data_IF_441950720522
#
_entry.id   IF_441950720522
#
_cell.length_a   1.000
_cell.length_b   1.000
_cell.length_c   1.000
_cell.angle_alpha   90.00
_cell.angle_beta   90.00
_cell.angle_gamma   90.00
#
_symmetry.space_group_name_H-M   'P 1'
#
loop_
_entity.id
_entity.type
_entity.pdbx_description
1 polymer ?
#
# COMPACT_ATOMS: atom_id res chain seq x y z
N UNK A 1 -3.77 43.57 63.22
CA UNK A 1 -2.45 42.78 62.07
C UNK A 1 -2.76 41.15 62.60
N UNK A 2 -2.03 40.37 61.11
CA UNK A 2 -2.37 39.32 60.83
C UNK A 2 -3.94 39.15 60.39
N UNK A 3 -3.95 39.21 58.80
CA UNK A 3 -3.04 38.95 57.58
C UNK A 3 -3.30 37.03 57.40
N UNK A 4 -3.68 36.93 56.32
CA UNK A 4 -4.91 35.77 55.53
C UNK A 4 -4.10 34.62 55.41
N UNK A 5 -4.42 33.54 55.33
CA UNK A 5 -4.11 32.19 54.40
C UNK A 5 -5.57 31.68 54.01
N UNK A 6 -5.90 31.97 52.73
CA UNK A 6 -6.81 31.40 52.06
C UNK A 6 -5.90 30.44 51.26
N UNK A 7 -6.38 28.85 51.75
CA UNK A 7 -5.07 28.15 50.80
C UNK A 7 -6.39 27.33 49.32
N UNK A 8 -5.91 28.36 48.71
CA UNK A 8 -6.28 28.22 47.18
C UNK A 8 -6.04 27.12 46.08
N UNK A 9 -6.13 25.78 46.58
CA UNK A 9 -6.23 24.68 45.49
C UNK A 9 -5.88 24.60 44.78
N UNK A 10 -5.35 25.24 43.61
CA UNK A 10 -4.88 25.37 41.87
C UNK A 10 -5.19 23.85 41.65
N UNK A 11 -6.18 23.13 41.35
CA UNK A 11 -6.52 22.10 40.24
C UNK A 11 -5.99 22.58 39.57
N UNK A 12 -4.60 21.67 39.09
CA UNK A 12 -3.80 22.46 37.35
C UNK A 12 -4.75 20.85 36.81
N UNK A 13 -6.08 21.52 36.07
CA UNK A 13 -6.33 20.73 35.04
C UNK A 13 -5.26 20.81 34.07
N UNK A 14 -4.70 19.54 33.89
CA UNK A 14 -3.59 19.76 32.51
C UNK A 14 -4.48 19.14 31.18
N UNK A 15 -4.69 19.88 30.71
CA UNK A 15 -5.18 19.81 29.19
C UNK A 15 -4.16 19.29 28.65
N UNK A 16 -4.39 17.69 28.75
CA UNK A 16 -2.86 16.63 28.43
C UNK A 16 -3.47 17.18 27.22
N UNK A 17 -2.41 18.24 26.23
CA UNK A 17 -2.30 17.86 25.15
C UNK A 17 -2.04 16.29 24.44
N UNK A 18 -2.77 15.95 23.51
CA UNK A 18 -2.92 14.39 23.05
C UNK A 18 -1.66 14.96 22.10
N UNK A 19 -0.34 13.72 22.45
CA UNK A 19 1.09 13.92 21.98
C UNK A 19 0.31 13.26 20.44
N UNK A 20 0.50 14.09 19.20
CA UNK A 20 0.03 12.59 18.08
C UNK A 20 1.72 12.35 17.35
N UNK A 21 2.00 11.39 17.36
CA UNK A 21 2.93 10.57 16.93
C UNK A 21 3.05 10.72 15.52
N UNK A 22 3.19 11.67 14.51
CA UNK A 22 3.14 11.69 13.16
C UNK A 22 4.17 11.70 12.29
N UNK A 23 3.84 10.45 11.72
CA UNK A 23 4.93 9.34 10.79
C UNK A 23 4.31 10.20 9.11
N UNK A 24 5.59 10.30 8.67
CA UNK A 24 5.67 10.93 7.27
C UNK A 24 4.97 10.02 6.27
N UNK A 25 3.81 10.37 5.25
CA UNK A 25 4.26 9.11 4.28
C UNK A 25 5.17 9.48 3.67
N UNK A 26 5.00 8.19 2.60
CA UNK A 26 5.92 7.79 1.29
C UNK A 26 5.26 8.90 0.26
N UNK A 27 5.76 9.34 -0.58
CA UNK A 27 5.68 10.46 -1.54
C UNK A 27 6.19 10.44 -3.20
N UNK A 28 5.73 11.53 -4.12
CA UNK A 28 5.98 11.21 -5.34
C UNK A 28 5.94 9.76 -6.29
N UNK A 29 4.99 9.53 -6.10
CA UNK A 29 4.26 8.70 -6.89
C UNK A 29 3.72 8.26 -8.60
N UNK A 30 3.97 7.92 -9.17
CA UNK A 30 4.20 7.89 -10.38
C UNK A 30 3.04 7.53 -11.20
N UNK A 31 2.31 6.87 -10.81
CA UNK A 31 1.14 6.14 -11.00
C UNK A 31 -0.26 6.30 -10.68
N UNK A 32 -0.91 7.28 -10.67
CA UNK A 32 -2.11 8.13 -10.46
C UNK A 32 -3.11 8.28 -10.94
N UNK A 33 -4.14 7.36 -10.91
CA UNK A 33 -5.42 7.92 -10.42
C UNK A 33 -6.51 6.68 -9.90
N UNK A 34 -6.41 6.17 -8.09
CA UNK A 34 -7.68 5.78 -7.79
C UNK A 34 -8.57 6.79 -6.89
N UNK A 35 -8.88 7.51 -8.33
CA UNK A 35 -9.94 8.12 -7.67
C UNK A 35 -9.59 9.77 -7.13
N UNK A 36 -9.00 10.82 -6.88
CA UNK A 36 -8.34 10.99 -8.07
C UNK A 36 -7.11 11.96 -8.13
N UNK A 37 -5.77 11.91 -7.77
CA UNK A 37 -4.77 12.47 -7.81
C UNK A 37 -3.91 12.64 -9.02
N UNK A 38 -5.06 12.18 -10.51
CA UNK A 38 -4.06 11.96 -11.79
C UNK A 38 -2.98 12.39 -12.16
N UNK A 39 -2.56 11.46 -13.19
CA UNK A 39 -2.49 11.25 -14.26
C UNK A 39 -2.29 9.76 -14.80
N UNK A 40 -3.80 8.95 -15.32
CA UNK A 40 -3.57 8.42 -16.22
C UNK A 40 -3.61 7.63 -17.52
N UNK A 41 -3.15 6.60 -18.04
CA UNK A 41 -2.91 6.15 -19.29
C UNK A 41 -3.10 4.57 -19.24
N UNK A 42 -4.24 3.96 -19.54
CA UNK A 42 -4.18 2.24 -19.15
C UNK A 42 -2.64 1.80 -19.80
N UNK A 43 -1.98 1.06 -18.88
CA UNK A 43 -1.19 0.45 -18.54
C UNK A 43 -0.75 -0.49 -19.37
N UNK A 44 -0.56 -0.35 -20.62
CA UNK A 44 -0.21 -2.04 -21.14
C UNK A 44 0.53 -2.80 -21.69
N UNK A 45 1.74 -2.05 -21.84
CA UNK A 45 3.03 -2.04 -22.09
C UNK A 45 3.91 -2.82 -21.25
N UNK A 46 4.73 -3.95 -20.85
CA UNK A 46 5.39 -4.37 -20.32
C UNK A 46 6.48 -3.36 -19.09
N UNK A 47 7.25 -1.99 -20.11
CA UNK A 47 7.73 -1.23 -19.39
C UNK A 47 7.18 -0.45 -18.33
N UNK A 48 5.87 -0.11 -18.43
CA UNK A 48 5.09 1.16 -17.86
C UNK A 48 4.65 0.39 -17.28
N UNK A 49 4.52 -0.97 -16.72
CA UNK A 49 3.84 -1.93 -15.71
C UNK A 49 4.40 -1.99 -14.58
N UNK A 50 4.33 -0.86 -13.61
CA UNK A 50 5.37 -0.82 -12.41
C UNK A 50 4.49 -0.13 -11.58
N UNK A 51 4.35 -0.10 -10.55
CA UNK A 51 4.34 1.04 -9.27
C UNK A 51 5.99 1.72 -8.97
N UNK A 52 5.88 2.67 -9.14
CA UNK A 52 7.11 3.91 -8.76
C UNK A 52 6.58 4.78 -7.62
N UNK A 53 7.69 5.22 -6.17
CA UNK A 53 7.16 5.82 -5.53
C UNK A 53 8.35 6.10 -4.67
N UNK A 54 8.44 7.12 -3.55
CA UNK A 54 9.81 7.13 -2.65
C UNK A 54 9.51 7.26 -1.37
N UNK A 55 10.14 6.19 -0.55
CA UNK A 55 9.84 5.79 0.78
C UNK A 55 10.34 7.04 1.95
N UNK A 56 9.77 6.93 3.14
CA UNK A 56 10.62 7.94 3.86
C UNK A 56 10.91 6.95 5.17
N UNK A 57 12.42 7.77 5.49
CA UNK A 57 12.86 7.48 7.02
C UNK A 57 11.84 8.13 8.22
N UNK A 58 11.64 7.35 8.88
CA UNK A 58 10.79 7.86 9.87
C UNK A 58 11.92 7.67 11.54
N UNK A 59 12.92 8.39 11.33
CA UNK A 59 13.43 8.20 12.53
C UNK A 59 12.60 8.77 13.67
N UNK A 60 12.66 8.07 15.14
CA UNK A 60 12.40 8.20 16.09
C UNK A 60 11.36 7.39 16.59
N UNK A 61 10.82 6.48 15.78
CA UNK A 61 9.95 5.15 15.87
C UNK A 61 10.71 3.88 15.46
N UNK A 62 10.18 3.24 16.30
CA UNK A 62 10.99 1.28 16.27
C UNK A 62 10.12 0.47 15.05
N UNK A 63 11.26 0.05 14.28
CA UNK A 63 10.44 -1.00 13.34
C UNK A 63 10.08 -0.19 12.28
N UNK A 64 10.51 1.27 12.29
CA UNK A 64 9.87 2.04 11.01
C UNK A 64 10.63 1.41 9.60
N UNK A 65 9.03 2.15 8.41
CA UNK A 65 9.79 1.53 7.68
C UNK A 65 8.22 1.93 6.12
N UNK A 66 8.25 1.45 4.95
CA UNK A 66 7.00 1.59 4.37
C UNK A 66 6.40 0.15 4.09
N UNK A 67 5.35 0.23 4.40
CA UNK A 67 4.67 -1.06 3.80
C UNK A 67 3.91 -0.42 2.37
N UNK A 68 3.77 -1.75 1.25
CA UNK A 68 2.68 -1.83 0.49
C UNK A 68 1.66 -2.68 0.47
N UNK A 69 0.42 -2.17 0.03
CA UNK A 69 -0.77 -2.90 0.20
C UNK A 69 -1.41 -2.92 -1.28
N UNK A 70 -2.13 -4.25 -1.29
CA UNK A 70 -2.49 -4.08 -2.49
C UNK A 70 -4.29 -4.90 -2.65
N UNK A 71 -4.82 -4.50 -3.48
CA UNK A 71 -6.06 -5.63 -4.07
C UNK A 71 -6.53 -5.82 -5.53
N UNK A 72 -6.75 -7.35 -5.69
CA UNK A 72 -7.07 -7.08 -7.01
C UNK A 72 -8.87 -7.15 -7.36
N UNK A 73 -8.72 -6.15 -8.91
CA UNK A 73 -10.08 -6.30 -8.91
C UNK A 73 -10.64 -6.68 -10.43
N UNK A 74 -12.01 -7.22 -10.37
CA UNK A 74 -12.29 -7.33 -11.73
C UNK A 74 -12.80 -6.38 -12.31
N UNK A 75 -13.70 -5.10 -11.44
CA UNK A 75 -14.14 -3.89 -11.82
C UNK A 75 -13.28 -2.62 -11.57
N UNK A 76 -13.25 -2.04 -12.93
CA UNK A 76 -12.44 -0.54 -12.40
C UNK A 76 -13.11 0.43 -11.78
N UNK A 77 -14.78 -0.10 -12.22
CA UNK A 77 -15.48 1.12 -11.82
C UNK A 77 -15.59 0.72 -9.81
N UNK A 78 -15.83 -0.73 -9.42
CA UNK A 78 -15.83 -1.01 -8.19
C UNK A 78 -13.92 -0.41 -7.53
N UNK A 79 -13.10 -0.45 -8.35
CA UNK A 79 -12.07 -0.46 -7.45
C UNK A 79 -11.89 1.42 -7.49
N UNK A 80 -12.60 2.58 -8.43
CA UNK A 80 -12.72 3.82 -8.22
C UNK A 80 -13.44 4.15 -7.06
N UNK A 81 -14.65 3.39 -6.83
CA UNK A 81 -15.52 3.35 -5.59
C UNK A 81 -14.79 3.45 -4.16
N UNK A 82 -14.15 1.97 -4.09
CA UNK A 82 -13.23 2.09 -2.99
C UNK A 82 -12.37 2.97 -2.58
N UNK A 83 -11.73 3.11 -3.68
CA UNK A 83 -10.78 4.55 -3.45
C UNK A 83 -11.29 5.97 -3.18
N UNK A 84 -12.19 6.52 -3.38
CA UNK A 84 -12.67 7.34 -3.03
C UNK A 84 -13.58 7.28 -2.02
N UNK A 85 -13.86 6.11 -1.21
CA UNK A 85 -14.10 5.89 -0.08
C UNK A 85 -13.06 6.12 0.85
N UNK A 86 -12.04 5.54 0.48
CA UNK A 86 -10.55 5.65 0.91
C UNK A 86 -10.05 6.56 1.43
N UNK A 87 -10.02 7.69 0.19
CA UNK A 87 -9.90 9.28 -0.10
C UNK A 87 -10.24 10.02 0.67
N UNK A 88 -11.84 9.30 0.59
CA UNK A 88 -12.64 11.04 1.94
C UNK A 88 -12.38 10.72 3.34
N UNK A 89 -11.44 9.82 3.53
CA UNK A 89 -11.16 9.41 4.87
C UNK A 89 -9.62 9.31 5.45
N UNK A 90 -8.92 9.50 4.38
CA UNK A 90 -7.11 9.28 4.38
C UNK A 90 -6.69 10.55 4.35
N UNK A 91 -6.82 11.17 6.01
CA UNK A 91 -6.10 11.91 6.59
C UNK A 91 -4.91 12.38 6.53
N UNK A 92 -4.25 13.43 6.82
CA UNK A 92 -2.79 13.70 7.72
C UNK A 92 -2.43 12.98 8.98
N UNK A 93 -3.62 12.65 9.40
CA UNK A 93 -3.93 12.99 11.44
C UNK A 93 -4.71 11.57 10.95
N UNK A 94 -4.23 10.53 11.79
CA UNK A 94 -5.37 9.40 12.00
C UNK A 94 -5.58 8.23 11.20
N UNK A 95 -5.07 6.96 11.41
CA UNK A 95 -5.12 5.91 10.80
C UNK A 95 -6.27 5.59 10.36
N UNK A 96 -7.71 6.68 9.94
CA UNK A 96 -8.73 6.13 9.25
C UNK A 96 -8.40 5.74 7.92
N UNK A 97 -7.76 6.19 6.85
CA UNK A 97 -7.67 5.70 5.50
C UNK A 97 -7.04 4.34 5.71
N UNK A 98 -6.06 3.97 6.33
CA UNK A 98 -5.67 2.61 6.32
C UNK A 98 -6.95 1.94 7.05
N UNK A 99 -7.77 2.24 8.32
CA UNK A 99 -8.15 1.19 8.30
C UNK A 99 -9.42 0.72 7.48
N UNK A 100 -10.32 1.99 6.95
CA UNK A 100 -10.34 1.98 5.63
C UNK A 100 -10.51 1.02 4.45
N UNK A 101 -8.61 1.14 3.98
CA UNK A 101 -8.60 0.03 3.18
C UNK A 101 -8.36 -1.25 3.06
N UNK A 102 -7.98 -1.47 4.91
CA UNK A 102 -8.39 -2.94 5.92
C UNK A 102 -9.50 -3.26 5.74
N UNK A 103 -10.73 -2.77 5.89
CA UNK A 103 -11.78 -3.09 6.17
C UNK A 103 -12.37 -3.55 5.08
N UNK A 104 -11.60 -3.10 3.57
CA UNK A 104 -11.95 -2.94 2.23
C UNK A 104 -11.10 -4.22 1.74
N UNK A 105 -10.28 -5.36 2.82
CA UNK A 105 -9.58 -6.27 2.41
C UNK A 105 -8.66 -6.00 1.69
N UNK A 106 -7.80 -5.22 1.56
CA UNK A 106 -6.40 -4.70 1.33
C UNK A 106 -5.40 -5.82 1.84
N UNK A 107 -4.32 -6.16 0.97
CA UNK A 107 -3.39 -7.54 1.72
C UNK A 107 -2.30 -6.73 1.44
N UNK A 108 -0.90 -6.71 2.78
CA UNK A 108 -0.19 -6.76 2.91
C UNK A 108 0.94 -7.09 1.44
N UNK A 109 1.52 -6.12 0.79
CA UNK A 109 2.12 -7.61 -0.12
C UNK A 109 3.47 -7.84 0.76
N UNK A 110 3.90 -9.03 -0.32
CA UNK A 110 5.15 -9.77 0.36
C UNK A 110 5.91 -9.97 -0.77
N UNK A 111 7.57 -10.39 -0.22
CA UNK A 111 8.13 -10.90 -1.37
C UNK A 111 9.03 -12.54 -0.71
N UNK A 112 9.74 -12.93 -1.57
CA UNK A 112 10.59 -13.59 -1.23
C UNK A 112 11.92 -12.99 -1.33
N UNK A 113 12.68 -13.48 -0.03
CA UNK A 113 14.11 -12.99 -0.05
C UNK A 113 14.91 -13.32 1.12
N UNK A 114 16.06 -13.93 0.70
CA UNK A 114 17.42 -15.15 1.45
C UNK A 114 16.71 -16.47 1.96
N UNK A 115 15.49 -16.70 1.00
CA UNK A 115 14.97 -18.39 1.38
C UNK A 115 13.41 -18.11 1.89
N UNK A 116 13.01 -17.11 1.78
CA UNK A 116 11.67 -17.09 2.82
C UNK A 116 10.90 -16.08 2.46
N UNK A 117 9.63 -16.34 2.71
CA UNK A 117 8.49 -15.47 2.04
C UNK A 117 8.59 -14.47 3.20
N UNK A 118 8.39 -13.39 3.60
CA UNK A 118 8.29 -12.28 4.24
C UNK A 118 7.58 -11.36 4.00
N UNK A 119 6.55 -10.42 4.78
CA UNK A 119 6.19 -9.17 4.50
C UNK A 119 7.44 -8.25 3.85
N UNK A 120 7.17 -7.09 2.87
CA UNK A 120 7.32 -6.50 2.25
C UNK A 120 7.95 -5.18 3.13
N UNK A 121 8.64 -5.11 3.66
CA UNK A 121 8.87 -3.46 4.36
C UNK A 121 10.25 -2.77 3.85
N UNK A 122 9.97 -1.79 3.55
CA UNK A 122 10.91 -0.70 2.65
C UNK A 122 11.54 -0.07 4.18
N UNK A 123 12.74 -0.30 4.20
CA UNK A 123 13.28 0.41 5.55
C UNK A 123 14.33 2.07 4.63
N UNK A 124 14.44 2.95 5.55
CA UNK A 124 15.26 3.67 4.62
C UNK A 124 14.96 4.49 3.60
N UNK A 125 15.50 6.15 2.79
CA UNK A 125 14.93 6.54 1.85
C UNK A 125 15.44 5.84 0.95
N UNK A 126 14.52 5.30 -0.06
CA UNK A 126 14.80 4.75 -1.85
C UNK A 126 13.54 5.20 -2.79
N UNK A 127 13.97 5.46 -4.01
CA UNK A 127 13.25 5.38 -4.89
C UNK A 127 13.08 3.94 -5.15
N UNK A 128 11.39 3.46 -4.66
CA UNK A 128 11.30 2.19 -4.87
C UNK A 128 10.43 2.12 -6.16
N UNK A 129 10.62 1.20 -7.20
CA UNK A 129 9.76 0.48 -8.00
C UNK A 129 9.53 -1.14 -7.86
N UNK A 130 8.39 -1.10 -7.98
CA UNK A 130 7.33 -2.84 -7.85
C UNK A 130 7.31 -3.03 -9.20
N UNK A 131 7.68 -4.21 -9.80
CA UNK A 131 7.20 -5.10 -10.78
C UNK A 131 6.20 -6.26 -10.30
N UNK A 132 5.28 -6.87 -10.09
CA UNK A 132 4.47 -7.68 -9.52
C UNK A 132 4.82 -8.80 -10.19
N UNK A 133 4.91 -8.84 -11.40
CA UNK A 133 5.39 -10.45 -12.65
C UNK A 133 5.73 -10.10 -13.31
N UNK A 134 6.70 -10.79 -13.77
CA UNK A 134 7.60 -11.51 -14.98
C UNK A 134 6.71 -11.15 -16.04
N UNK A 135 7.06 -10.49 -17.09
CA UNK A 135 6.20 -10.24 -18.06
C UNK A 135 6.97 -10.77 -19.47
N UNK A 136 8.51 -11.72 -19.07
CA UNK A 136 9.13 -12.40 -20.30
C UNK A 136 9.88 -11.50 -20.61
N UNK A 137 10.35 -10.19 -20.77
CA UNK A 137 10.90 -9.23 -21.37
C UNK A 137 11.86 -8.30 -19.65
N UNK A 138 10.92 -7.88 -19.03
CA UNK A 138 11.44 -7.73 -17.59
C UNK A 138 10.85 -8.75 -16.33
N UNK A 139 11.93 -8.65 -14.94
CA UNK A 139 11.50 -9.36 -14.15
C UNK A 139 10.55 -8.70 -13.30
N UNK A 140 9.88 -9.28 -12.96
CA UNK A 140 9.16 -9.16 -11.14
C UNK A 140 10.14 -9.12 -10.41
N UNK A 141 10.59 -7.66 -9.28
CA UNK A 141 10.71 -7.86 -8.30
C UNK A 141 10.42 -6.38 -7.86
N UNK A 142 11.50 -6.00 -6.30
CA UNK A 142 11.20 -4.60 -5.94
C UNK A 142 12.65 -4.26 -5.90
N UNK A 143 13.09 -3.32 -6.61
CA UNK A 143 14.40 -2.19 -6.92
C UNK A 143 13.92 -1.13 -6.23
N UNK A 144 15.44 -0.85 -5.82
CA UNK A 144 15.90 0.85 -5.55
C UNK A 144 16.98 1.53 -5.98
N UNK A 145 16.16 2.49 -6.16
CA UNK A 145 17.22 3.63 -6.44
C UNK A 145 18.20 3.24 -7.66
N UNK A 146 17.51 3.00 -8.55
CA UNK A 146 17.79 2.56 -10.35
C UNK A 146 18.44 1.05 -10.26
N UNK A 147 18.62 -0.02 -9.38
CA UNK A 147 19.26 -1.44 -9.08
C UNK A 147 18.89 -1.88 -10.79
N UNK A 148 19.79 -2.47 -11.56
CA UNK A 148 19.68 -2.85 -12.68
C UNK A 148 19.04 -4.64 -12.41
N UNK A 149 19.06 -5.19 -10.80
CA UNK A 149 18.27 -6.27 -10.10
C UNK A 149 17.32 -6.09 -9.29
N UNK A 150 16.70 -7.26 -8.93
CA UNK A 150 15.61 -7.06 -7.80
C UNK A 150 16.07 -6.81 -6.89
N UNK A 151 16.01 -6.61 -5.80
CA UNK A 151 16.27 -6.51 -4.52
C UNK A 151 15.65 -7.62 -3.85
N UNK A 152 14.57 -7.79 -4.19
CA UNK A 152 13.48 -8.97 -3.78
C UNK A 152 13.00 -9.32 -5.08
N UNK A 153 12.51 -11.00 -4.84
CA UNK A 153 12.34 -11.62 -6.20
C UNK A 153 11.92 -13.11 -5.50
N UNK A 154 10.42 -13.47 -6.06
CA UNK A 154 9.50 -12.36 -6.67
C UNK A 154 8.78 -12.07 -5.80
N UNK A 155 7.81 -11.10 -5.82
CA UNK A 155 6.85 -10.07 -5.58
C UNK A 155 5.51 -11.80 -5.12
N UNK A 156 5.14 -11.17 -3.89
CA UNK A 156 4.09 -11.99 -3.44
C UNK A 156 2.87 -11.67 -3.22
N UNK A 157 1.42 -12.42 -3.66
CA UNK A 157 0.47 -12.06 -3.04
C UNK A 157 0.19 -12.67 -1.87
N UNK A 158 -0.66 -12.49 -1.14
CA UNK A 158 -1.44 -13.20 0.42
C UNK A 158 -1.14 -14.48 0.23
N UNK A 159 -1.01 -15.51 1.25
CA UNK A 159 -0.66 -17.06 1.31
C UNK A 159 0.41 -16.97 0.72
N UNK A 160 1.46 -16.91 0.07
CA UNK A 160 2.76 -16.69 -0.44
C UNK A 160 2.12 -17.17 -2.05
N UNK A 161 1.92 -17.35 -2.73
CA UNK A 161 1.74 -17.32 -4.05
C UNK A 161 2.27 -16.16 -4.99
N UNK A 162 3.02 -16.44 -5.94
CA UNK A 162 3.22 -15.24 -7.17
C UNK A 162 2.59 -14.60 -7.59
N UNK A 163 2.29 -13.61 -7.91
CA UNK A 163 1.21 -12.78 -8.55
C UNK A 163 1.60 -13.61 -10.56
N UNK A 164 1.00 -13.93 -10.91
CA UNK A 164 0.51 -14.85 -12.12
C UNK A 164 -0.76 -14.23 -12.91
N UNK A 165 -0.70 -13.74 -14.13
CA UNK A 165 -1.49 -13.45 -14.23
C UNK A 165 -2.02 -14.24 -16.02
N UNK A 166 -1.61 -15.56 -16.41
CA UNK A 166 -1.26 -16.25 -16.82
C UNK A 166 -1.73 -17.56 -16.95
N UNK A 167 -2.63 -18.28 -18.16
CA UNK A 167 -2.69 -19.64 -18.04
C UNK A 167 -1.90 -20.61 -18.39
N UNK A 168 -0.69 -20.58 -19.00
CA UNK A 168 0.39 -21.07 -19.68
C UNK A 168 1.14 -22.37 -18.81
N UNK A 169 1.00 -21.89 -17.13
CA UNK A 169 1.76 -22.55 -16.64
C UNK A 169 0.55 -23.66 -15.02
N UNK A 170 1.07 -24.88 -15.26
CA UNK A 170 0.57 -25.67 -14.39
C UNK A 170 0.47 -25.75 -12.61
N UNK A 171 1.58 -24.96 -12.43
CA UNK A 171 2.02 -24.85 -10.70
C UNK A 171 1.63 -23.27 -10.47
N UNK A 172 1.89 -22.29 -11.77
CA UNK A 172 0.83 -21.04 -11.29
C UNK A 172 -0.33 -20.87 -11.76
N UNK A 173 -1.49 -20.42 -10.83
CA UNK A 173 -2.78 -19.86 -11.43
C UNK A 173 -2.81 -18.47 -11.32
N UNK A 174 -3.75 -17.52 -11.67
CA UNK A 174 -4.34 -16.16 -12.45
C UNK A 174 -5.30 -16.44 -10.71
N UNK A 175 -5.48 -15.00 -10.36
CA UNK A 175 -6.38 -14.66 -9.33
C UNK A 175 -7.98 -15.40 -9.60
N UNK A 176 -8.07 -15.65 -8.48
CA UNK A 176 -9.73 -16.65 -9.14
C UNK A 176 -10.77 -16.05 -7.95
N UNK A 177 -11.81 -15.69 -8.58
CA UNK A 177 -12.60 -15.39 -7.64
C UNK A 177 -13.64 -15.75 -6.41
N UNK A 178 -13.21 -15.43 -5.26
CA UNK A 178 -13.49 -16.25 -3.61
C UNK A 178 -11.96 -15.84 -3.00
N UNK A 179 -10.65 -15.93 -3.74
CA UNK A 179 -8.98 -15.47 -2.97
C UNK A 179 -9.28 -14.31 -2.44
N UNK A 180 -9.18 -14.21 -0.93
CA UNK A 180 -8.89 -13.35 0.11
C UNK A 180 -9.01 -11.93 -0.50
N UNK A 181 -7.68 -11.50 -1.75
CA UNK A 181 -7.07 -10.82 -1.92
C UNK A 181 -7.76 -9.81 -3.45
N UNK A 182 -8.61 -10.58 -3.64
CA UNK A 182 -9.75 -10.57 -5.14
C UNK A 182 -10.81 -10.11 -4.14
N UNK A 183 -11.49 -8.73 -5.13
CA UNK A 183 -12.65 -8.19 -5.44
C UNK A 183 -13.77 -9.12 -6.25
N UNK A 184 -14.81 -9.85 -5.97
CA UNK A 184 -15.89 -10.10 -6.73
C UNK A 184 -16.61 -9.46 -7.58
N UNK A 185 -16.61 -8.29 -7.26
CA UNK A 185 -17.82 -7.49 -7.84
C UNK A 185 -17.27 -7.49 -9.50
N UNK A 186 -17.82 -8.42 -10.53
CA UNK A 186 -18.03 -8.06 -11.77
C UNK A 186 -18.21 -6.41 -12.37
N UNK A 187 -16.93 -6.25 -13.63
CA UNK A 187 -17.24 -5.35 -14.24
C UNK A 187 -18.10 -5.14 -15.12
N UNK A 188 -19.19 -4.40 -15.23
CA UNK A 188 -20.56 -4.35 -16.47
C UNK A 188 -19.78 -3.08 -17.46
N UNK A 189 -18.94 -2.36 -17.89
CA UNK A 189 -18.23 -1.79 -18.68
C UNK A 189 -18.09 -2.15 -19.57
N UNK A 190 -17.25 -1.88 -20.39
CA UNK A 190 -16.82 -1.93 -22.18
C UNK A 190 -15.68 -2.60 -21.77
N UNK A 191 -14.50 -2.73 -20.78
CA UNK A 191 -13.99 -3.95 -20.90
C UNK A 191 -13.79 -5.16 -19.63
N UNK A 192 -15.41 -5.58 -19.42
CA UNK A 192 -15.57 -6.43 -18.78
C UNK A 192 -15.25 -7.71 -19.03
N UNK A 193 -14.20 -8.50 -18.10
CA UNK A 193 -14.19 -9.73 -18.26
C UNK A 193 -12.36 -9.63 -18.93
N UNK A 194 -11.96 -8.40 -19.28
CA UNK A 194 -10.39 -8.19 -20.23
C UNK A 194 -9.12 -8.11 -19.38
N UNK A 195 -9.51 -7.48 -17.97
CA UNK A 195 -8.39 -7.44 -17.37
C UNK A 195 -8.17 -7.91 -15.50
N UNK A 196 -7.81 -8.06 -15.33
CA UNK A 196 -7.71 -7.51 -13.55
C UNK A 196 -6.56 -6.60 -13.35
N UNK A 197 -7.51 -5.70 -12.36
CA UNK A 197 -6.78 -4.57 -12.07
C UNK A 197 -6.09 -4.80 -10.20
N UNK A 198 -4.99 -4.44 -10.28
CA UNK A 198 -4.22 -4.66 -8.82
C UNK A 198 -4.17 -2.86 -8.38
N UNK A 199 -5.03 -2.54 -7.72
CA UNK A 199 -4.89 -1.46 -7.09
C UNK A 199 -3.48 -1.28 -5.82
N UNK A 200 -2.86 -0.77 -5.56
CA UNK A 200 -1.95 -0.10 -4.62
C UNK A 200 -1.82 0.92 -4.02
N UNK A 201 -1.79 1.00 -2.32
CA UNK A 201 -1.40 2.12 -1.93
C UNK A 201 0.09 1.76 -0.87
N UNK A 202 0.93 3.10 -0.93
CA UNK A 202 1.89 2.62 0.28
C UNK A 202 1.65 2.90 1.38
N UNK A 203 2.33 3.21 2.45
CA UNK A 203 2.23 3.79 3.73
C UNK A 203 3.31 3.66 4.89
N UNK A 204 3.56 4.25 5.80
CA UNK A 204 4.48 4.36 6.23
C UNK A 204 4.30 3.92 7.87
N UNK A 205 5.07 2.96 8.51
CA UNK A 205 4.63 2.37 9.73
C UNK A 205 5.76 2.55 10.42
N UNK A 206 5.47 2.69 11.91
CA UNK A 206 6.55 2.09 13.16
C UNK A 206 5.62 1.91 14.03
N UNK A 207 6.50 1.50 15.21
CA UNK A 207 5.72 1.51 16.73
C UNK A 207 6.79 2.83 17.29
N UNK A 208 5.86 3.45 18.00
CA UNK A 208 6.02 4.87 19.33
C UNK A 208 6.81 4.32 20.31
N UNK A 209 7.40 4.45 20.67
CA UNK A 209 8.48 4.01 21.59
C UNK A 209 8.45 4.05 22.67
N UNK A 210 7.74 5.03 23.05
CA UNK A 210 7.10 5.09 24.76
C UNK A 210 5.66 4.11 24.80
N UNK A 211 5.22 3.69 24.13
CA UNK A 211 3.57 3.18 24.20
C UNK A 211 3.93 1.26 23.43
N UNK A 212 4.60 1.36 22.74
CA UNK A 212 4.79 0.34 21.29
C UNK A 212 3.31 0.55 20.39
N UNK A 213 2.98 1.23 20.70
CA UNK A 213 1.64 1.56 19.65
C UNK A 213 2.22 1.26 18.35
N UNK A 214 1.31 0.91 17.53
CA UNK A 214 1.78 1.12 16.01
C UNK A 214 0.56 2.45 15.41
N UNK A 215 1.94 2.70 14.32
CA UNK A 215 1.44 4.68 14.09
C UNK A 215 1.93 3.99 12.77
N UNK A 216 0.74 4.80 11.49
CA UNK A 216 1.08 4.54 10.33
C UNK A 216 0.06 6.48 9.43
N UNK A 217 1.18 6.15 8.72
CA UNK A 217 0.78 7.47 7.61
C UNK A 217 -0.08 7.88 6.94
N UNK A 218 -0.93 9.12 6.95
CA UNK A 218 -1.49 9.08 5.34
C UNK A 218 -1.35 7.89 4.68
N UNK A 219 -2.45 7.27 3.51
CA UNK A 219 -1.70 6.09 2.85
C UNK A 219 -1.68 7.15 1.67
N UNK A 220 -0.04 6.87 0.55
CA UNK A 220 0.09 7.35 -0.82
C UNK A 220 -0.92 6.04 -1.85
N UNK A 221 -1.58 6.89 -2.73
CA UNK A 221 -2.21 6.04 -3.69
C UNK A 221 -1.09 5.72 -4.72
N UNK A 222 -0.87 4.11 -5.00
CA UNK A 222 0.12 4.32 -6.13
C UNK A 222 -0.59 4.16 -7.26
N UNK A 223 -1.95 4.17 -7.66
CA UNK A 223 -2.50 3.75 -9.09
C UNK A 223 -3.23 2.37 -8.84
N UNK A 224 -3.48 1.80 -10.09
CA UNK A 224 -3.44 0.40 -10.38
C UNK A 224 -2.93 -0.12 -11.70
N UNK A 225 -2.22 -1.58 -11.67
CA UNK A 225 -1.71 -1.87 -12.71
C UNK A 225 -3.01 -2.98 -13.29
N UNK A 226 -3.23 -2.73 -14.79
CA UNK A 226 -3.64 -3.83 -15.29
C UNK A 226 -3.30 -5.09 -16.42
N UNK A 227 -4.00 -6.28 -15.77
CA UNK A 227 -3.34 -7.75 -16.09
C UNK A 227 -4.58 -7.71 -17.10
N UNK A 228 -4.16 -8.40 -18.61
CA UNK A 228 -4.90 -9.39 -19.42
C UNK A 228 -5.23 -10.85 -18.92
N UNK A 229 -6.61 -11.20 -19.07
CA UNK A 229 -6.78 -12.18 -17.85
C UNK A 229 -6.15 -13.72 -18.83
N UNK A 230 -6.83 -13.44 -20.07
CA UNK A 230 -6.59 -14.84 -21.46
C UNK A 230 -5.48 -14.73 -21.86
N UNK A 231 -4.19 -13.74 -21.77
CA UNK A 231 -2.96 -13.85 -22.76
C UNK A 231 -2.10 -15.32 -22.23
N UNK A 232 -2.06 -16.15 -23.39
CA UNK A 232 -1.31 -17.32 -23.46
C UNK A 232 0.27 -17.04 -23.75
#
# INVERSE_FOLDING_TARGET
MSCAALFCSVLLISCGLETFYKIEPPDNADLKNPADGTTLSVTTTAETRKYEFSSKNNGGFIAAGTEVYYRIYNSVEKLQQDARSINAVNTDIGGNGFAGMERLGYKKLRVHSGGKNQDLLIKDVHRVVIRLADDGILVGGVFYDGAGSPLFSPVLREGGTQFYFKTDNQELKPPLSGDTDVDSDEDTGALAGKYWYVNAYAVSVGLVSATWTRSVSKLLPLGFLAFEKNRS
#
